data_IF_587704492944
#
_entry.id   IF_587704492944
#
_cell.length_a   1.000
_cell.length_b   1.000
_cell.length_c   1.000
_cell.angle_alpha   90.00
_cell.angle_beta   90.00
_cell.angle_gamma   90.00
#
_symmetry.space_group_name_H-M   'P 1'
#
loop_
_entity.id
_entity.type
_entity.pdbx_description
1 polymer ?
#
# COMPACT_ATOMS: atom_id res chain seq x y z
N UNK A 1 11.88 14.56 15.69
CA UNK A 1 12.55 13.96 14.29
C UNK A 1 11.49 13.52 13.22
N UNK A 2 11.56 14.60 12.45
CA UNK A 2 10.38 13.89 11.25
C UNK A 2 11.03 12.32 10.34
N UNK A 3 10.47 11.56 10.34
CA UNK A 3 11.24 10.22 10.09
C UNK A 3 10.59 10.35 8.19
N UNK A 4 10.89 11.27 7.57
CA UNK A 4 10.70 11.68 6.35
C UNK A 4 11.59 10.09 5.54
N UNK A 5 10.45 9.40 5.26
CA UNK A 5 10.86 7.89 4.70
C UNK A 5 10.78 7.87 3.33
N UNK A 6 10.53 9.14 2.71
CA UNK A 6 10.35 9.10 1.23
C UNK A 6 9.46 8.35 0.67
N UNK A 7 9.47 7.65 -0.59
CA UNK A 7 8.63 6.82 -1.23
C UNK A 7 8.88 5.44 -0.01
N UNK A 8 9.99 5.38 0.02
CA UNK A 8 10.07 3.70 0.78
C UNK A 8 9.06 3.61 2.16
N UNK A 9 9.30 2.70 2.59
CA UNK A 9 8.33 1.89 3.56
C UNK A 9 8.97 2.16 4.96
N UNK A 10 10.03 1.68 4.46
CA UNK A 10 11.28 1.67 5.86
C UNK A 10 12.74 2.23 5.70
N UNK A 11 13.69 2.36 5.96
CA UNK A 11 14.80 3.43 6.33
C UNK A 11 15.56 2.18 7.28
N UNK A 12 16.82 2.00 6.57
CA UNK A 12 17.97 0.97 7.57
C UNK A 12 19.21 1.67 7.78
N UNK A 13 20.13 1.20 8.42
CA UNK A 13 21.65 1.43 8.43
C UNK A 13 22.19 0.63 7.76
N UNK A 14 22.12 -0.71 7.32
CA UNK A 14 22.67 -1.84 6.66
C UNK A 14 21.73 -1.98 5.60
N UNK A 15 22.23 -3.07 4.26
CA UNK A 15 21.61 -3.68 3.49
C UNK A 15 20.89 -4.91 3.92
N UNK A 16 19.36 -5.37 3.33
CA UNK A 16 18.29 -6.12 3.94
C UNK A 16 18.19 -7.51 2.47
N UNK A 17 18.50 -8.37 3.22
CA UNK A 17 18.58 -9.13 2.03
C UNK A 17 17.04 -10.29 2.71
N UNK A 18 15.83 -9.65 1.58
CA UNK A 18 14.09 -10.41 2.02
C UNK A 18 13.50 -10.39 0.86
N UNK A 19 12.59 -11.83 0.88
CA UNK A 19 11.84 -11.71 -0.08
C UNK A 19 10.67 -10.22 -0.03
N UNK A 20 10.42 -10.09 1.05
CA UNK A 20 9.39 -9.31 1.19
C UNK A 20 9.83 -7.68 0.66
N UNK A 21 11.18 -7.43 0.97
CA UNK A 21 11.50 -6.09 0.82
C UNK A 21 12.72 -5.94 -0.16
N UNK A 22 12.60 -4.99 -1.18
CA UNK A 22 13.66 -4.59 -2.38
C UNK A 22 14.54 -3.35 -1.87
N UNK A 23 15.94 -3.72 -1.62
CA UNK A 23 16.94 -2.81 -0.77
C UNK A 23 17.61 -1.86 -1.72
N UNK A 24 17.30 -0.45 -1.41
CA UNK A 24 17.77 0.23 -2.59
C UNK A 24 18.53 1.31 -1.56
N UNK A 25 19.79 1.66 -1.69
CA UNK A 25 20.63 2.50 -1.40
C UNK A 25 20.36 3.91 -1.31
N UNK A 26 20.37 4.82 -0.62
CA UNK A 26 20.07 6.25 -0.98
C UNK A 26 20.73 7.28 0.33
N UNK A 27 21.81 7.60 -0.35
CA UNK A 27 22.57 8.01 0.42
C UNK A 27 23.55 7.69 1.03
N UNK A 28 23.74 7.47 3.08
CA UNK A 28 24.18 6.47 4.06
C UNK A 28 23.06 5.77 4.48
N UNK A 29 21.79 5.50 4.06
CA UNK A 29 21.04 4.98 4.48
C UNK A 29 20.11 3.55 3.46
N UNK A 30 19.53 3.00 3.54
CA UNK A 30 18.68 1.80 2.52
C UNK A 30 17.34 2.72 3.07
N UNK A 31 17.21 2.01 2.12
CA UNK A 31 15.07 2.13 1.92
C UNK A 31 14.93 1.00 1.42
N UNK A 32 13.83 0.55 1.83
CA UNK A 32 13.23 -0.32 2.13
C UNK A 32 11.81 -0.42 1.36
N UNK A 33 11.51 -0.82 -0.33
CA UNK A 33 10.62 -1.00 -0.73
C UNK A 33 9.91 -2.40 -0.76
N UNK A 34 8.03 -2.80 -0.50
CA UNK A 34 7.07 -3.79 -0.58
C UNK A 34 7.49 -4.17 -2.01
N UNK A 35 8.07 -5.84 -2.08
CA UNK A 35 7.90 -6.37 -2.93
C UNK A 35 6.59 -6.66 -3.06
N UNK A 36 6.05 -7.46 -4.65
CA UNK A 36 4.98 -8.11 -5.07
C UNK A 36 5.06 -9.22 -4.13
N UNK A 37 5.83 -9.89 -3.76
CA UNK A 37 5.45 -11.15 -2.63
C UNK A 37 4.70 -10.92 -1.43
N UNK A 38 5.10 -9.25 -0.93
CA UNK A 38 4.64 -8.85 0.46
C UNK A 38 3.35 -8.54 0.45
N UNK A 39 3.07 -7.77 -1.14
CA UNK A 39 1.46 -7.47 -1.77
C UNK A 39 0.64 -8.60 -1.58
N UNK A 40 0.74 -9.79 -2.08
CA UNK A 40 0.32 -10.47 -2.18
C UNK A 40 -0.17 -11.48 -0.93
N UNK A 41 0.51 -11.02 0.12
CA UNK A 41 -0.02 -11.93 1.42
C UNK A 41 -1.05 -11.23 1.81
N UNK A 42 -1.00 -9.69 1.39
CA UNK A 42 -2.64 -8.40 1.90
C UNK A 42 -3.70 -9.71 0.82
N UNK A 43 -2.96 -9.56 -0.60
CA UNK A 43 -4.50 -10.22 -1.68
C UNK A 43 -4.92 -11.87 -0.79
N UNK A 44 -4.34 -12.27 -0.10
CA UNK A 44 -4.73 -13.51 -0.01
C UNK A 44 -5.93 -13.10 1.38
N UNK A 45 -6.32 -12.27 1.71
CA UNK A 45 -7.04 -12.09 3.02
C UNK A 45 -9.03 -12.09 2.21
N UNK A 46 -9.13 -12.81 3.14
CA UNK A 46 -10.65 -12.65 2.65
C UNK A 46 -11.44 -10.71 2.35
N UNK A 47 -12.09 -10.17 2.17
CA UNK A 47 -12.45 -8.93 1.68
C UNK A 47 -13.80 -8.54 3.38
N UNK A 48 -12.57 -7.77 3.95
CA UNK A 48 -13.79 -7.81 5.11
C UNK A 48 -14.70 -6.82 5.48
N UNK A 49 -14.95 -6.11 4.22
CA UNK A 49 -16.46 -5.00 4.11
C UNK A 49 -16.74 -4.89 2.65
N UNK A 50 -17.88 -4.83 2.56
CA UNK A 50 -18.31 -3.95 1.31
C UNK A 50 -17.17 -3.49 0.29
N UNK A 51 -16.65 -2.26 0.89
CA UNK A 51 -15.74 -1.75 -0.09
C UNK A 51 -14.81 -3.03 -0.76
N UNK A 52 -13.86 -3.14 0.46
CA UNK A 52 -13.07 -4.37 -0.18
C UNK A 52 -13.51 -5.20 -1.15
N UNK A 53 -14.67 -5.83 -0.99
CA UNK A 53 -15.39 -6.46 -2.40
C UNK A 53 -15.13 -5.81 -3.64
N UNK A 54 -15.55 -4.77 -3.51
CA UNK A 54 -15.40 -4.01 -5.13
C UNK A 54 -14.27 -3.76 -5.45
N UNK A 55 -13.04 -4.28 -4.89
CA UNK A 55 -11.67 -3.94 -5.20
C UNK A 55 -11.08 -5.32 -5.43
N UNK A 56 -12.09 -6.68 -5.34
CA UNK A 56 -11.84 -7.86 -5.85
C UNK A 56 -11.19 -8.42 -6.91
N UNK A 57 -11.80 -7.43 -8.10
CA UNK A 57 -11.52 -7.20 -9.44
C UNK A 57 -10.00 -6.69 -9.79
N UNK A 58 -9.26 -6.42 -8.89
CA UNK A 58 -8.15 -6.23 -8.72
C UNK A 58 -7.01 -6.93 -8.33
N UNK A 59 -7.29 -7.93 -7.46
CA UNK A 59 -6.65 -9.61 -7.31
C UNK A 59 -5.92 -10.22 -8.01
N UNK A 60 -4.67 -10.04 -8.00
CA UNK A 60 -3.60 -10.94 -8.75
C UNK A 60 -3.16 -10.42 -10.12
N UNK A 61 -3.83 -9.26 -10.26
CA UNK A 61 -3.39 -8.35 -10.80
C UNK A 61 -1.71 -7.71 -11.00
N UNK A 62 -0.85 -7.73 -12.33
CA UNK A 62 0.25 -6.72 -12.00
C UNK A 62 0.68 -6.33 -11.16
N UNK A 63 1.02 -5.92 -10.29
CA UNK A 63 1.11 -4.39 -9.42
C UNK A 63 1.92 -3.54 -9.79
N UNK A 64 1.33 -2.49 -9.90
CA UNK A 64 1.60 -0.98 -10.53
C UNK A 64 1.68 0.05 -9.29
N UNK A 65 2.81 0.88 -9.58
CA UNK A 65 4.01 1.69 -8.81
C UNK A 65 3.21 2.50 -8.10
N UNK A 66 1.94 3.26 -8.53
CA UNK A 66 0.76 3.58 -8.12
C UNK A 66 0.09 2.94 -6.69
N UNK A 67 -0.17 2.09 -6.77
CA UNK A 67 -0.65 1.43 -6.02
C UNK A 67 -0.09 1.06 -4.70
N UNK A 68 1.35 0.58 -5.50
CA UNK A 68 2.11 0.30 -4.59
C UNK A 68 2.74 1.77 -3.88
N UNK A 69 2.30 2.59 -4.13
CA UNK A 69 2.56 3.97 -3.40
C UNK A 69 1.28 4.00 -2.48
N UNK A 70 0.58 3.86 -2.58
CA UNK A 70 -0.60 4.13 -1.78
C UNK A 70 -1.01 2.73 -0.89
N UNK A 71 -0.40 1.28 -1.42
CA UNK A 71 0.34 0.54 -0.06
C UNK A 71 0.95 0.82 1.04
N UNK A 72 2.55 1.75 0.52
CA UNK A 72 3.25 2.13 1.28
C UNK A 72 2.63 3.41 2.37
N UNK A 73 1.96 4.25 1.88
CA UNK A 73 1.16 5.12 2.90
C UNK A 73 0.05 4.42 3.72
N UNK A 74 -0.27 3.56 3.32
CA UNK A 74 -1.67 2.81 3.68
C UNK A 74 -0.79 1.93 5.35
N UNK A 75 0.55 1.35 4.89
CA UNK A 75 1.61 0.67 6.70
C UNK A 75 1.91 1.89 6.84
N UNK A 76 2.28 3.01 6.41
CA UNK A 76 3.05 3.93 7.78
C UNK A 76 2.11 4.39 8.29
N UNK A 77 0.66 4.54 7.93
CA UNK A 77 -0.74 5.00 8.48
C UNK A 77 -1.10 4.00 9.52
N UNK A 78 -0.81 2.23 9.72
CA UNK A 78 -1.31 1.43 9.97
C UNK A 78 0.01 1.35 11.45
N UNK A 79 1.52 1.78 11.37
CA UNK A 79 2.20 2.28 12.50
C UNK A 79 1.96 3.58 13.12
N UNK A 80 1.27 4.56 12.48
CA UNK A 80 1.31 6.19 13.04
C UNK A 80 -0.05 6.46 12.42
N UNK A 81 -1.35 6.41 12.98
CA UNK A 81 -2.59 6.55 12.70
C UNK A 81 -2.74 7.95 12.67
N UNK A 82 -3.31 8.73 11.39
CA UNK A 82 -3.50 10.00 11.56
C UNK A 82 -4.74 10.36 10.71
N UNK A 83 -5.61 10.66 11.56
CA UNK A 83 -7.21 10.53 10.57
C UNK A 83 -7.11 11.48 9.19
N UNK A 84 -6.78 12.25 9.32
CA UNK A 84 -6.96 13.40 7.81
C UNK A 84 -5.86 12.99 6.85
N UNK A 85 -4.97 12.12 7.03
CA UNK A 85 -4.22 11.03 5.70
C UNK A 85 -5.01 9.95 5.86
N UNK A 86 -5.27 9.18 6.18
CA UNK A 86 -6.21 8.12 6.43
C UNK A 86 -7.44 8.18 5.42
N UNK A 87 -8.29 9.56 5.63
CA UNK A 87 -8.86 10.22 5.39
C UNK A 87 -8.69 10.44 3.47
N UNK A 88 -7.58 11.30 3.36
CA UNK A 88 -6.76 11.50 2.38
C UNK A 88 -6.27 10.33 0.72
N UNK A 89 -5.81 9.56 1.81
CA UNK A 89 -5.32 8.02 1.15
C UNK A 89 -6.91 7.14 0.75
N UNK A 90 -8.29 7.31 1.72
CA UNK A 90 -9.16 6.36 1.06
C UNK A 90 -9.93 6.74 -0.09
N UNK A 91 -9.54 8.30 -0.21
CA UNK A 91 -9.81 9.14 -1.48
C UNK A 91 -9.02 8.64 -2.55
N UNK A 92 -7.96 8.81 -2.78
CA UNK A 92 -6.83 8.71 -3.54
C UNK A 92 -7.00 6.94 -3.61
N UNK A 93 -6.92 6.00 -3.44
CA UNK A 93 -7.53 4.50 -3.68
C UNK A 93 -8.48 4.34 -3.91
N UNK A 94 -9.82 5.33 -3.97
CA UNK A 94 -11.17 5.18 -4.90
C UNK A 94 -10.87 6.13 -6.33
N UNK A 95 -10.28 7.19 -5.92
CA UNK A 95 -9.63 7.71 -7.21
C UNK A 95 -9.44 6.61 -8.26
N UNK A 96 -8.04 6.20 -7.77
CA UNK A 96 -6.91 5.45 -8.85
C UNK A 96 -8.06 4.03 -8.94
N UNK A 97 -8.64 3.50 -8.36
CA UNK A 97 -9.89 2.35 -8.42
C UNK A 97 -10.61 2.70 -9.99
N UNK A 98 -11.31 4.37 -10.09
CA UNK A 98 -12.02 4.64 -10.79
C UNK A 98 -11.29 5.04 -12.39
N UNK A 99 -9.54 5.57 -11.82
CA UNK A 99 -9.07 5.85 -13.23
C UNK A 99 -8.55 3.82 -14.05
N UNK A 100 -8.57 2.59 -13.33
CA UNK A 100 -8.29 1.51 -13.46
C UNK A 100 -9.48 1.05 -14.08
N UNK A 101 -10.76 1.57 -13.53
CA UNK A 101 -12.09 0.98 -13.75
C UNK A 101 -12.29 1.36 -15.59
N UNK A 102 -11.11 2.51 -16.05
CA UNK A 102 -11.73 2.70 -17.20
C UNK A 102 -10.56 2.79 -18.29
N UNK A 103 -9.66 2.53 -17.89
CA UNK A 103 -8.34 2.25 -18.48
C UNK A 103 -7.35 0.91 -18.72
N UNK A 104 -7.80 -0.23 -17.49
CA UNK A 104 -7.81 -1.24 -16.98
C UNK A 104 -6.37 -1.20 -16.03
N UNK A 105 -6.11 -2.11 -15.61
CA UNK A 105 -4.54 -2.26 -14.29
C UNK A 105 -5.56 -2.25 -12.75
N UNK A 106 -4.44 -1.78 -12.74
CA UNK A 106 -5.35 -1.73 -10.99
C UNK A 106 -4.78 -2.59 -10.12
N UNK A 107 -3.34 -3.86 -9.91
CA UNK A 107 -2.67 -4.49 -9.60
C UNK A 107 -1.86 -4.06 -8.14
N UNK A 108 -2.48 -4.46 -7.00
CA UNK A 108 -2.08 -4.37 -6.06
C UNK A 108 -3.39 -2.94 -5.00
N UNK A 109 -4.22 -2.93 -5.61
CA UNK A 109 -5.16 -1.98 -4.89
C UNK A 109 -6.33 -3.20 -4.22
N UNK A 110 -6.54 -3.92 -4.16
CA UNK A 110 -6.94 -5.06 -3.17
C UNK A 110 -6.08 -5.03 -2.35
N UNK A 111 -5.29 -5.00 -2.35
CA UNK A 111 -4.27 -4.95 -0.83
C UNK A 111 -4.32 -3.72 -0.47
N UNK A 112 -4.51 -2.81 -0.89
CA UNK A 112 -4.79 -1.46 -0.43
C UNK A 112 -5.97 -1.21 0.14
N UNK A 113 -6.60 -1.55 -0.40
CA UNK A 113 -8.59 -1.57 0.84
C UNK A 113 -8.71 -2.61 1.82
N UNK A 114 -7.46 -3.76 1.92
CA UNK A 114 -7.47 -4.16 3.14
C UNK A 114 -6.86 -3.52 4.16
N UNK A 115 -5.66 -2.62 3.97
CA UNK A 115 -4.76 -2.20 4.90
C UNK A 115 -5.87 -0.90 5.21
N UNK A 116 -6.28 -0.37 4.33
CA UNK A 116 -7.56 0.65 4.56
C UNK A 116 -8.76 0.04 5.70
N UNK A 117 -9.06 -0.86 5.48
CA UNK A 117 -10.01 -1.50 6.53
C UNK A 117 -9.12 -1.61 7.84
N UNK A 118 -8.07 -2.55 8.16
CA UNK A 118 -7.68 -2.70 9.15
C UNK A 118 -6.93 -1.17 10.09
N UNK A 119 -6.65 -0.24 9.00
CA UNK A 119 -6.59 1.00 9.93
C UNK A 119 -7.64 2.50 10.12
N UNK A 120 -8.96 1.70 9.39
CA UNK A 120 -9.80 2.34 9.82
C UNK A 120 -10.24 3.05 9.05
N UNK A 121 -10.09 3.20 7.67
CA UNK A 121 -10.32 4.06 6.91
C UNK A 121 -11.92 3.67 6.67
N UNK A 122 -12.77 2.97 6.50
CA UNK A 122 -14.02 2.33 6.60
C UNK A 122 -14.88 2.76 7.71
N UNK A 123 -14.56 3.18 8.91
CA UNK A 123 -15.59 3.29 9.86
C UNK A 123 -16.09 4.90 9.55
N UNK A 124 -17.60 4.73 8.92
CA UNK A 124 -17.99 6.01 8.65
C UNK A 124 -18.81 6.13 10.01
#
# INVERSE_FOLDING_TARGET
MRRDRGGGLFITREAVQSPWFACERAGDVWRLWPTAALVAQYERAEAPDALARTFLRFRGLPIEAESLALFCEGTKLAEAPEKARIAALNKAVRQRAAVCMRLGGGGGLFACAILLNLIGGNRR
#
